data_IF_766126702964
#
_entry.id   IF_766126702964
#
_cell.length_a   1.000
_cell.length_b   1.000
_cell.length_c   1.000
_cell.angle_alpha   90.00
_cell.angle_beta   90.00
_cell.angle_gamma   90.00
#
_symmetry.space_group_name_H-M   'P 1'
#
loop_
_entity.id
_entity.type
_entity.pdbx_description
1 polymer ?
2 polymer ?
3 non-polymer ?
4 water ?
#
# COMPACT_ATOMS: atom_id res chain seq x y z
N UNK A 7 20.01 -8.74 -7.26
CA UNK A 7 19.22 -7.48 -7.58
C UNK A 7 19.95 -6.24 -7.06
N UNK A 8 19.88 -5.17 -7.84
CA UNK A 8 20.63 -3.98 -7.50
C UNK A 8 19.95 -3.17 -6.43
N UNK A 9 20.74 -2.43 -5.67
CA UNK A 9 20.21 -1.58 -4.62
C UNK A 9 19.52 -0.35 -5.20
N UNK A 10 18.60 0.21 -4.41
CA UNK A 10 17.96 1.44 -4.78
C UNK A 10 18.92 2.61 -4.68
N UNK A 11 18.88 3.45 -5.70
CA UNK A 11 19.65 4.68 -5.66
C UNK A 11 18.80 5.85 -5.26
N UNK A 12 19.46 6.99 -5.09
CA UNK A 12 18.70 8.22 -4.88
C UNK A 12 17.76 8.52 -6.03
N UNK A 13 18.14 8.29 -7.28
CA UNK A 13 17.19 8.43 -8.38
C UNK A 13 15.99 7.45 -8.30
N UNK A 14 16.26 6.20 -7.90
CA UNK A 14 15.18 5.22 -7.73
C UNK A 14 14.20 5.72 -6.66
N UNK A 15 14.76 6.33 -5.61
CA UNK A 15 13.95 6.84 -4.53
C UNK A 15 13.05 7.96 -4.98
N UNK A 16 13.49 8.76 -5.96
CA UNK A 16 12.56 9.77 -6.48
C UNK A 16 11.37 9.09 -7.15
N UNK A 17 11.63 7.99 -7.86
CA UNK A 17 10.55 7.22 -8.45
C UNK A 17 9.62 6.59 -7.40
N UNK A 18 10.18 6.03 -6.33
CA UNK A 18 9.34 5.51 -5.27
C UNK A 18 8.42 6.58 -4.70
N UNK A 19 8.96 7.80 -4.49
CA UNK A 19 8.14 8.85 -3.92
C UNK A 19 7.04 9.20 -4.87
N UNK A 20 7.34 9.29 -6.17
CA UNK A 20 6.34 9.58 -7.22
C UNK A 20 5.22 8.55 -7.21
N UNK A 21 5.60 7.26 -7.18
CA UNK A 21 4.60 6.20 -7.21
C UNK A 21 3.73 6.22 -5.95
N UNK A 22 4.37 6.45 -4.79
CA UNK A 22 3.63 6.54 -3.54
C UNK A 22 2.62 7.68 -3.58
N UNK A 23 3.05 8.87 -4.06
CA UNK A 23 2.10 9.98 -4.13
C UNK A 23 0.95 9.69 -5.08
N UNK A 24 1.22 8.98 -6.17
CA UNK A 24 0.16 8.64 -7.16
C UNK A 24 -0.88 7.74 -6.48
N UNK A 25 -0.40 6.78 -5.69
CA UNK A 25 -1.33 5.93 -4.93
C UNK A 25 -2.12 6.76 -3.90
N UNK A 26 -1.43 7.64 -3.15
CA UNK A 26 -2.11 8.39 -2.12
C UNK A 26 -3.17 9.30 -2.68
N UNK A 27 -3.01 9.74 -3.94
CA UNK A 27 -3.97 10.62 -4.61
C UNK A 27 -5.14 9.90 -5.26
N UNK A 28 -5.06 8.57 -5.33
CA UNK A 28 -6.10 7.86 -6.08
C UNK A 28 -7.39 7.86 -5.30
N UNK A 29 -8.49 7.91 -6.03
CA UNK A 29 -9.80 8.01 -5.37
C UNK A 29 -10.09 6.77 -4.54
N UNK A 30 -9.49 5.63 -4.86
CA UNK A 30 -9.77 4.38 -4.16
C UNK A 30 -8.72 4.08 -3.07
N UNK A 31 -7.88 5.07 -2.76
CA UNK A 31 -6.82 4.83 -1.77
C UNK A 31 -7.30 5.11 -0.33
N UNK A 32 -8.52 5.61 -0.19
CA UNK A 32 -9.00 6.07 1.13
C UNK A 32 -8.85 5.03 2.30
N UNK A 33 -9.03 3.72 2.05
CA UNK A 33 -8.91 2.84 3.20
C UNK A 33 -7.48 2.65 3.70
N UNK A 34 -6.50 3.09 2.88
CA UNK A 34 -5.10 2.67 3.07
C UNK A 34 -4.16 3.79 3.47
N UNK A 35 -4.71 5.00 3.59
CA UNK A 35 -3.85 6.15 3.82
C UNK A 35 -3.14 6.07 5.16
N UNK A 36 -3.82 5.49 6.15
CA UNK A 36 -3.27 5.45 7.51
C UNK A 36 -3.47 4.05 8.02
N UNK A 37 -2.80 3.68 9.11
CA UNK A 37 -2.99 2.36 9.67
C UNK A 37 -4.47 2.10 10.04
N UNK A 38 -4.90 0.84 9.90
CA UNK A 38 -6.24 0.45 10.26
C UNK A 38 -6.50 0.81 11.70
N UNK A 39 -7.63 1.45 11.93
CA UNK A 39 -8.02 1.91 13.23
C UNK A 39 -8.70 0.71 13.93
N UNK A 40 -8.20 0.29 15.11
CA UNK A 40 -8.79 -0.90 15.75
C UNK A 40 -10.28 -0.67 16.13
N UNK A 41 -10.66 0.58 16.23
CA UNK A 41 -12.09 0.91 16.48
C UNK A 41 -12.98 0.63 15.30
N UNK A 42 -12.39 0.47 14.12
CA UNK A 42 -13.16 0.11 12.93
C UNK A 42 -13.16 -1.39 12.63
N UNK A 43 -12.27 -2.13 13.29
CA UNK A 43 -12.00 -3.56 13.00
C UNK A 43 -11.40 -4.18 14.28
N UNK A 44 -12.21 -4.48 15.31
CA UNK A 44 -11.63 -4.67 16.64
C UNK A 44 -10.60 -5.83 16.78
N UNK A 45 -10.75 -6.92 15.99
CA UNK A 45 -9.81 -8.04 16.03
C UNK A 45 -8.73 -7.95 15.00
N UNK A 46 -8.65 -6.82 14.30
CA UNK A 46 -7.72 -6.74 13.16
C UNK A 46 -6.30 -7.11 13.51
N UNK A 47 -5.78 -6.56 14.62
CA UNK A 47 -4.35 -6.77 14.92
C UNK A 47 -4.03 -8.11 15.54
N UNK A 48 -5.07 -8.89 15.82
CA UNK A 48 -4.83 -10.34 16.14
C UNK A 48 -4.91 -11.23 14.91
N UNK A 49 -5.50 -10.76 13.82
CA UNK A 49 -5.75 -11.58 12.62
C UNK A 49 -4.67 -11.29 11.58
N UNK A 50 -4.33 -10.00 11.42
CA UNK A 50 -3.38 -9.63 10.40
C UNK A 50 -1.99 -9.60 11.01
N UNK A 51 -1.14 -10.48 10.46
CA UNK A 51 0.20 -10.72 11.02
C UNK A 51 1.14 -9.55 10.78
N UNK A 52 1.07 -8.94 9.61
CA UNK A 52 2.01 -7.88 9.23
C UNK A 52 1.21 -6.72 8.63
N UNK A 53 0.61 -5.88 9.49
CA UNK A 53 -0.13 -4.72 8.98
C UNK A 53 0.74 -3.78 8.18
N UNK A 54 0.13 -3.08 7.24
CA UNK A 54 0.89 -2.09 6.46
C UNK A 54 -0.14 -1.07 5.93
N UNK A 55 0.33 0.14 5.63
CA UNK A 55 -0.51 1.18 5.12
C UNK A 55 0.42 2.18 4.42
N UNK A 56 -0.16 3.06 3.63
CA UNK A 56 0.65 3.99 2.85
C UNK A 56 1.40 4.99 3.68
N UNK A 57 0.88 5.39 4.85
CA UNK A 57 1.67 6.30 5.71
C UNK A 57 2.93 5.64 6.20
N UNK A 58 2.83 4.39 6.65
CA UNK A 58 4.02 3.64 7.06
C UNK A 58 5.02 3.51 5.90
N UNK A 59 4.52 3.21 4.70
CA UNK A 59 5.40 3.19 3.51
C UNK A 59 6.07 4.55 3.23
N UNK A 60 5.34 5.61 3.44
CA UNK A 60 5.90 6.94 3.21
C UNK A 60 7.00 7.20 4.24
N UNK A 61 6.79 6.86 5.49
CA UNK A 61 7.83 7.03 6.50
C UNK A 61 9.07 6.23 6.05
N UNK A 62 8.85 4.99 5.60
CA UNK A 62 10.00 4.11 5.19
C UNK A 62 10.74 4.67 3.98
N UNK A 63 10.00 5.19 3.01
CA UNK A 63 10.68 5.80 1.86
C UNK A 63 11.50 7.05 2.31
N UNK A 64 10.89 7.89 3.14
CA UNK A 64 11.56 9.14 3.59
C UNK A 64 12.83 8.77 4.35
N UNK A 65 12.80 7.70 5.15
CA UNK A 65 13.98 7.28 5.91
C UNK A 65 14.97 6.37 5.14
N UNK A 66 14.71 6.11 3.85
CA UNK A 66 15.54 5.23 3.00
C UNK A 66 15.69 3.85 3.63
N UNK A 67 14.55 3.37 4.17
CA UNK A 67 14.49 2.03 4.73
C UNK A 67 14.75 0.94 3.68
N UNK A 68 14.18 1.10 2.50
CA UNK A 68 14.21 0.02 1.50
C UNK A 68 15.58 0.01 0.81
N UNK A 69 16.14 -1.17 0.73
CA UNK A 69 17.41 -1.33 0.05
C UNK A 69 17.22 -1.80 -1.35
N UNK A 70 16.16 -2.56 -1.60
CA UNK A 70 15.88 -3.13 -2.91
C UNK A 70 14.42 -2.90 -3.28
N UNK A 71 14.14 -2.77 -4.57
CA UNK A 71 12.75 -2.52 -5.03
C UNK A 71 11.85 -3.68 -4.54
N UNK A 72 12.34 -4.89 -4.50
CA UNK A 72 11.53 -6.03 -4.04
C UNK A 72 10.93 -5.79 -2.65
N UNK A 73 11.64 -5.10 -1.77
CA UNK A 73 11.17 -4.94 -0.38
C UNK A 73 10.04 -3.92 -0.42
N UNK A 74 10.17 -2.86 -1.22
CA UNK A 74 9.05 -1.90 -1.40
C UNK A 74 7.81 -2.57 -1.98
N UNK A 75 7.99 -3.37 -2.99
CA UNK A 75 6.88 -4.07 -3.62
C UNK A 75 6.26 -5.06 -2.63
N UNK A 76 7.07 -5.70 -1.79
CA UNK A 76 6.52 -6.64 -0.79
C UNK A 76 5.63 -5.90 0.21
N UNK A 77 6.08 -4.70 0.63
CA UNK A 77 5.25 -3.94 1.58
C UNK A 77 3.94 -3.53 0.92
N UNK A 78 4.04 -3.04 -0.34
CA UNK A 78 2.79 -2.60 -0.98
C UNK A 78 1.84 -3.78 -1.12
N UNK A 79 2.35 -4.92 -1.49
CA UNK A 79 1.54 -6.09 -1.73
C UNK A 79 0.85 -6.48 -0.39
N UNK A 80 1.52 -6.34 0.78
CA UNK A 80 0.85 -6.60 2.08
C UNK A 80 -0.41 -5.74 2.22
N UNK A 81 -0.35 -4.45 1.85
CA UNK A 81 -1.55 -3.63 1.99
C UNK A 81 -2.73 -4.29 1.31
N UNK A 82 -2.56 -4.75 0.08
CA UNK A 82 -3.67 -5.25 -0.65
C UNK A 82 -4.06 -6.66 -0.18
N UNK A 83 -3.07 -7.49 0.05
CA UNK A 83 -3.38 -8.87 0.46
C UNK A 83 -4.01 -8.88 1.85
N UNK A 84 -3.53 -8.03 2.75
CA UNK A 84 -4.20 -7.96 4.10
C UNK A 84 -5.64 -7.54 3.96
N UNK A 85 -5.92 -6.55 3.10
CA UNK A 85 -7.30 -6.06 3.01
C UNK A 85 -8.21 -7.14 2.42
N UNK A 86 -7.73 -7.81 1.40
CA UNK A 86 -8.58 -8.87 0.82
C UNK A 86 -8.74 -10.03 1.80
N UNK A 87 -7.73 -10.30 2.64
CA UNK A 87 -7.84 -11.40 3.62
C UNK A 87 -8.87 -11.05 4.71
N UNK A 88 -8.84 -9.82 5.22
CA UNK A 88 -9.66 -9.48 6.39
C UNK A 88 -11.11 -9.28 5.98
N UNK A 89 -11.33 -8.72 4.78
CA UNK A 89 -12.68 -8.27 4.38
C UNK A 89 -13.34 -9.25 3.43
N UNK A 90 -14.68 -9.31 3.41
CA UNK A 90 -15.38 -10.09 2.41
C UNK A 90 -15.26 -9.54 1.03
N UNK A 91 -15.47 -10.40 0.04
CA UNK A 91 -15.22 -9.99 -1.33
C UNK A 91 -16.24 -8.99 -1.85
N UNK A 92 -17.36 -8.86 -1.19
CA UNK A 92 -18.32 -7.83 -1.61
C UNK A 92 -18.23 -6.52 -0.82
N UNK A 93 -17.18 -6.35 -0.05
CA UNK A 93 -16.98 -5.13 0.73
C UNK A 93 -16.38 -4.00 -0.11
N UNK A 94 -16.69 -2.73 0.23
CA UNK A 94 -16.07 -1.61 -0.52
C UNK A 94 -14.55 -1.65 -0.33
N UNK A 95 -14.07 -2.15 0.80
CA UNK A 95 -12.64 -2.24 1.08
C UNK A 95 -11.95 -3.22 0.13
N UNK A 96 -12.56 -4.37 -0.08
CA UNK A 96 -11.99 -5.40 -0.97
C UNK A 96 -11.93 -4.82 -2.40
N UNK A 97 -12.98 -4.13 -2.82
CA UNK A 97 -12.99 -3.49 -4.15
C UNK A 97 -11.86 -2.49 -4.30
N UNK A 98 -11.66 -1.65 -3.29
CA UNK A 98 -10.56 -0.65 -3.31
C UNK A 98 -9.22 -1.35 -3.47
N UNK A 99 -8.98 -2.49 -2.77
CA UNK A 99 -7.71 -3.21 -2.92
C UNK A 99 -7.54 -3.72 -4.32
N UNK A 100 -8.62 -4.20 -4.95
CA UNK A 100 -8.45 -4.69 -6.30
C UNK A 100 -8.16 -3.59 -7.29
N UNK A 101 -8.85 -2.46 -7.20
CA UNK A 101 -8.59 -1.35 -8.11
C UNK A 101 -7.18 -0.76 -7.86
N UNK A 102 -6.83 -0.53 -6.60
CA UNK A 102 -5.57 0.16 -6.36
C UNK A 102 -4.41 -0.79 -6.64
N UNK A 103 -4.53 -2.10 -6.43
CA UNK A 103 -3.43 -3.01 -6.82
C UNK A 103 -3.23 -2.95 -8.33
N UNK A 104 -4.32 -2.90 -9.11
CA UNK A 104 -4.14 -2.88 -10.58
C UNK A 104 -3.43 -1.59 -10.96
N UNK A 105 -3.76 -0.50 -10.30
CA UNK A 105 -3.10 0.80 -10.61
C UNK A 105 -1.62 0.72 -10.22
N UNK A 106 -1.34 0.15 -9.04
CA UNK A 106 0.07 -0.01 -8.64
C UNK A 106 0.82 -0.89 -9.64
N UNK A 107 0.24 -2.00 -10.11
CA UNK A 107 0.98 -2.83 -11.08
C UNK A 107 1.23 -2.05 -12.34
N UNK A 108 0.27 -1.20 -12.77
CA UNK A 108 0.54 -0.39 -13.98
C UNK A 108 1.74 0.55 -13.75
N UNK A 109 1.78 1.21 -12.60
CA UNK A 109 2.88 2.14 -12.26
C UNK A 109 4.20 1.41 -12.10
N UNK A 110 4.17 0.20 -11.52
CA UNK A 110 5.41 -0.52 -11.25
C UNK A 110 6.10 -0.93 -12.53
N UNK A 111 5.32 -1.25 -13.56
CA UNK A 111 5.91 -1.61 -14.84
C UNK A 111 6.86 -0.53 -15.39
N UNK A 112 6.61 0.72 -15.04
CA UNK A 112 7.54 1.84 -15.29
C UNK A 112 9.00 1.71 -14.84
N UNK A 113 9.26 0.92 -13.79
CA UNK A 113 10.58 0.73 -13.20
C UNK A 113 11.48 -0.23 -14.00
N UNK A 114 10.85 -1.18 -14.68
CA UNK A 114 11.51 -2.03 -15.70
C UNK A 114 12.48 -3.08 -15.09
N UNK B 3 -15.38 -10.74 10.92
CA UNK B 3 -14.62 -9.46 10.87
C UNK B 3 -15.15 -8.47 9.83
N UNK B 4 -16.01 -7.55 10.26
CA UNK B 4 -16.61 -6.56 9.35
C UNK B 4 -16.23 -5.14 9.77
N UNK B 6 -15.88 -1.08 10.03
CA UNK B 6 -16.82 0.02 10.06
C UNK B 6 -16.87 0.66 8.66
N UNK B 7 -18.11 0.92 8.22
CA UNK B 7 -18.52 1.80 7.11
C UNK B 7 -17.78 3.15 7.09
N UNK B 8 -17.36 3.59 5.89
CA UNK B 8 -16.57 4.83 5.65
C UNK B 8 -17.13 6.08 6.35
#
# INVERSE_FOLDING_TARGET
GPLGSVLTPLTEKDYEGLKRVLRSLQAHKMAWPFLEPVDPNDAPDYYGVIKEPMDLATMEERVQRRYYEKLTEFVADMTKIFDNCRYYNPSDSPFYQCAEVLESFFVQKLKGFKA
KGGAXRHRKV
#
